data_IF_451396120706
#
_entry.id   IF_451396120706
#
_cell.length_a   1.000
_cell.length_b   1.000
_cell.length_c   1.000
_cell.angle_alpha   90.00
_cell.angle_beta   90.00
_cell.angle_gamma   90.00
#
_symmetry.space_group_name_H-M   'P 1'
#
loop_
_entity.id
_entity.type
_entity.pdbx_description
1 polymer ?
#
# COMPACT_ATOMS: atom_id res chain seq x y z
N UNK A 1 2.83 22.75 16.56
CA UNK A 1 3.59 21.92 15.62
C UNK A 1 2.40 21.25 14.97
N UNK A 2 2.00 20.90 14.11
CA UNK A 2 1.08 20.18 13.29
C UNK A 2 1.61 19.40 11.93
N UNK A 3 2.21 17.93 12.29
CA UNK A 3 2.89 17.26 10.99
C UNK A 3 1.90 17.65 10.06
N UNK A 4 2.20 17.57 8.80
CA UNK A 4 1.31 17.76 7.27
C UNK A 4 1.32 16.32 6.59
N UNK A 5 2.36 15.34 7.53
CA UNK A 5 2.13 13.94 7.29
C UNK A 5 1.79 13.00 8.62
N UNK A 6 0.79 12.07 7.97
CA UNK A 6 0.75 10.99 9.18
C UNK A 6 0.24 10.05 8.33
N UNK A 7 0.52 8.76 8.96
CA UNK A 7 0.01 7.69 8.39
C UNK A 7 -1.29 7.37 9.08
N UNK A 8 -2.32 7.06 9.24
CA UNK A 8 -3.39 6.61 9.41
C UNK A 8 -4.15 5.29 8.98
N UNK A 9 -3.81 4.50 10.02
CA UNK A 9 -3.85 3.15 9.52
C UNK A 9 -4.36 1.72 10.94
N UNK A 10 -4.06 1.10 10.65
CA UNK A 10 -4.00 -0.26 11.38
C UNK A 10 -3.19 -0.95 10.83
N UNK A 11 -2.51 -1.54 11.61
CA UNK A 11 -1.51 -2.60 11.53
C UNK A 11 -1.96 -4.25 12.84
N UNK A 12 -2.16 -4.96 11.65
CA UNK A 12 -1.99 -6.49 12.79
C UNK A 12 -1.51 -7.69 11.83
N UNK A 13 -0.96 -8.66 12.58
CA UNK A 13 -0.24 -9.68 12.12
C UNK A 13 0.90 -10.19 12.87
N UNK A 14 1.95 -11.10 12.31
CA UNK A 14 3.09 -11.23 12.68
C UNK A 14 4.41 -11.09 12.15
N UNK A 15 5.76 -10.49 12.36
CA UNK A 15 6.84 -11.10 11.40
C UNK A 15 7.10 -11.95 11.31
N UNK A 16 6.62 -13.37 11.58
CA UNK A 16 7.04 -14.54 11.82
C UNK A 16 5.98 -14.97 9.95
N UNK A 17 5.39 -14.29 9.73
CA UNK A 17 4.06 -14.85 8.80
C UNK A 17 5.07 -14.49 7.40
N UNK A 18 5.13 -16.02 6.94
CA UNK A 18 6.03 -15.85 5.54
C UNK A 18 5.14 -15.68 4.16
N UNK A 19 3.98 -16.29 4.06
CA UNK A 19 3.17 -16.71 3.40
C UNK A 19 1.57 -15.79 3.68
N UNK A 20 0.89 -15.36 2.66
CA UNK A 20 -0.13 -14.61 3.39
C UNK A 20 -0.92 -13.84 2.68
N UNK A 21 -2.06 -13.50 2.13
CA UNK A 21 -3.41 -12.31 1.67
C UNK A 21 -4.01 -11.85 3.03
N UNK A 22 -3.38 -10.28 2.15
CA UNK A 22 -4.37 -9.14 2.79
C UNK A 22 -5.02 -8.48 1.64
N UNK A 23 -6.46 -8.47 2.06
CA UNK A 23 -7.49 -8.06 0.59
C UNK A 23 -7.90 -6.89 2.35
N UNK A 24 -8.18 -5.62 1.27
CA UNK A 24 -9.30 -4.34 2.08
C UNK A 24 -9.71 -3.64 0.97
N UNK A 25 -11.10 -3.19 1.11
CA UNK A 25 -11.97 -2.37 0.76
C UNK A 25 -11.74 -1.14 0.77
N UNK A 26 -10.99 0.08 0.04
CA UNK A 26 -10.78 1.26 0.44
C UNK A 26 -12.19 2.05 -0.74
N UNK A 27 -11.91 3.13 0.03
CA UNK A 27 -12.32 4.76 -1.12
C UNK A 27 -11.69 5.86 -0.42
N UNK A 28 -11.59 6.47 -1.37
CA UNK A 28 -10.67 7.46 -1.27
C UNK A 28 -11.77 8.76 -0.86
N UNK A 29 -11.25 9.26 0.02
CA UNK A 29 -12.01 10.78 0.97
C UNK A 29 -10.83 11.81 0.69
N UNK A 30 -10.05 11.68 1.59
CA UNK A 30 -8.68 12.51 1.74
C UNK A 30 -7.58 11.76 1.95
N UNK A 31 -6.83 11.82 0.99
CA UNK A 31 -5.09 11.08 1.39
C UNK A 31 -4.47 11.04 -0.05
N UNK A 32 -3.00 11.66 0.27
CA UNK A 32 -1.84 11.36 -1.07
C UNK A 32 -1.96 10.12 -1.48
N UNK A 33 -1.61 8.87 -0.05
CA UNK A 33 -1.86 7.49 -0.82
C UNK A 33 -2.38 6.45 -0.12
N UNK A 34 -3.30 5.71 -0.73
CA UNK A 34 -4.19 4.87 0.11
C UNK A 34 -3.42 3.25 -0.10
N UNK A 35 -2.55 2.44 0.95
CA UNK A 35 -2.44 1.12 0.17
C UNK A 35 -2.44 0.11 1.29
N UNK A 36 -2.02 -0.91 0.80
CA UNK A 36 -1.65 -2.26 1.63
C UNK A 36 0.18 -1.84 2.16
N UNK A 37 0.30 -2.36 3.02
CA UNK A 37 1.73 -2.05 3.74
C UNK A 37 1.94 -4.15 4.47
N UNK A 38 2.90 -4.54 3.70
CA UNK A 38 3.30 -5.90 3.82
C UNK A 38 4.62 -6.03 4.25
N UNK A 39 5.05 -7.27 5.53
CA UNK A 39 6.35 -7.10 5.70
C UNK A 39 6.73 -6.25 6.59
N UNK A 40 5.80 -5.28 6.84
CA UNK A 40 6.26 -4.69 8.04
C UNK A 40 6.93 -4.99 9.48
N UNK A 41 8.00 -4.41 9.20
CA UNK A 41 9.06 -4.84 10.24
C UNK A 41 8.98 -3.96 11.58
N UNK A 42 8.96 -3.06 11.23
CA UNK A 42 9.08 -1.07 11.80
C UNK A 42 8.95 -0.21 10.80
N UNK A 43 8.47 1.21 11.38
CA UNK A 43 8.37 2.31 10.63
C UNK A 43 9.22 2.34 9.02
N UNK A 44 10.27 2.07 9.62
CA UNK A 44 11.61 2.07 8.28
C UNK A 44 12.17 1.30 7.52
N UNK A 45 11.33 -0.07 7.38
CA UNK A 45 11.22 -1.25 6.97
C UNK A 45 9.93 -1.99 6.77
N UNK A 46 9.83 -1.66 5.58
CA UNK A 46 8.48 -2.43 4.46
C UNK A 46 8.42 -2.23 3.36
N UNK A 47 7.67 -3.28 2.57
CA UNK A 47 6.92 -3.13 1.35
C UNK A 47 5.39 -2.52 1.34
N UNK A 48 5.05 -1.40 0.32
CA UNK A 48 3.72 -0.98 0.49
C UNK A 48 3.48 -1.06 -1.29
N UNK A 49 2.35 -1.42 -1.07
CA UNK A 49 1.30 -1.15 -2.85
C UNK A 49 -0.07 -0.07 -2.59
N UNK A 50 0.17 0.86 -3.33
CA UNK A 50 -0.34 2.00 -2.92
C UNK A 50 -0.95 2.93 -3.86
N UNK A 51 -1.78 3.18 -4.06
CA UNK A 51 -2.31 4.28 -5.12
C UNK A 51 -2.04 5.79 -4.47
N UNK A 52 -1.16 6.31 -5.56
CA UNK A 52 -0.84 8.08 -5.18
C UNK A 52 -2.18 8.26 -5.72
N UNK A 53 -2.94 9.38 -5.02
CA UNK A 53 -4.14 9.97 -5.94
C UNK A 53 -3.72 10.78 -6.55
N UNK A 54 -3.11 11.91 -6.53
CA UNK A 54 -2.69 12.65 -7.20
C UNK A 54 -1.99 12.36 -8.19
N UNK A 55 -1.18 11.66 -8.76
CA UNK A 55 -0.69 10.96 -10.25
C UNK A 55 -1.33 9.94 -10.84
N UNK A 56 -2.74 9.68 -10.21
CA UNK A 56 -3.25 8.00 -10.40
C UNK A 56 -3.00 7.33 -10.60
N UNK A 57 -1.92 6.79 -9.99
CA UNK A 57 -1.16 6.00 -10.58
C UNK A 57 -0.78 4.61 -9.08
N UNK A 58 -0.63 3.40 -9.22
CA UNK A 58 -0.53 2.54 -8.60
C UNK A 58 0.93 1.99 -8.89
N UNK A 59 2.09 2.14 -7.37
CA UNK A 59 3.48 2.19 -7.20
C UNK A 59 3.54 0.79 -5.98
N UNK A 60 4.33 0.10 -5.81
CA UNK A 60 5.32 -0.30 -5.49
C UNK A 60 6.11 -0.18 -4.77
N UNK A 61 5.93 0.48 -3.24
CA UNK A 61 7.17 1.15 -2.91
C UNK A 61 8.07 0.30 -1.52
N UNK A 62 8.98 0.38 -1.54
CA UNK A 62 9.43 0.18 -0.56
C UNK A 62 10.36 1.03 0.47
N UNK A 63 10.42 0.95 2.23
CA UNK A 63 11.09 1.70 2.79
C UNK A 63 12.44 0.13 3.87
N UNK A 64 13.55 0.96 3.45
CA UNK A 64 15.05 0.09 3.67
C UNK A 64 15.86 1.15 4.66
N UNK A 65 15.89 0.49 5.53
CA UNK A 65 16.81 1.65 6.80
C UNK A 65 16.30 2.89 6.53
N UNK A 66 15.23 3.83 6.65
CA UNK A 66 14.44 4.96 6.15
C UNK A 66 14.40 5.17 5.10
N UNK A 67 14.98 4.52 3.94
CA UNK A 67 15.25 5.08 2.83
C UNK A 67 13.96 4.82 1.99
N UNK A 68 13.15 5.44 1.18
CA UNK A 68 11.79 5.01 0.73
C UNK A 68 13.14 5.03 -0.99
N UNK A 69 11.83 3.99 -1.32
CA UNK A 69 12.33 3.58 -2.93
C UNK A 69 10.69 3.30 -3.75
N UNK A 70 10.74 3.94 -4.78
CA UNK A 70 9.65 3.72 -5.96
C UNK A 70 10.06 2.56 -6.89
N UNK A 71 9.09 1.30 -6.88
CA UNK A 71 9.68 -0.08 -7.47
C UNK A 71 8.82 -0.03 -8.81
N UNK A 72 7.53 0.24 -8.62
CA UNK A 72 6.69 0.66 -9.99
C UNK A 72 6.05 1.69 -10.12
N UNK A 73 5.35 2.32 -11.11
CA UNK A 73 4.47 3.33 -11.58
C UNK A 73 3.64 2.84 -12.65
N UNK A 74 3.01 2.28 -12.42
CA UNK A 74 1.50 2.19 -13.40
C UNK A 74 0.56 3.14 -13.36
N UNK A 75 -0.04 4.11 -13.88
CA UNK A 75 -1.15 4.96 -14.55
C UNK A 75 -2.45 3.91 -14.10
N UNK A 76 -3.80 4.47 -13.61
CA UNK A 76 -4.83 3.71 -13.51
C UNK A 76 -5.72 4.85 -13.64
N UNK A 77 -6.71 4.22 -14.36
CA UNK A 77 -8.40 5.18 -14.26
C UNK A 77 -8.78 5.22 -13.15
N UNK A 78 -8.35 6.44 -11.74
CA UNK A 78 -8.76 6.34 -10.77
C UNK A 78 -9.91 7.21 -10.81
N UNK A 79 -11.05 6.76 -10.23
CA UNK A 79 -12.32 7.52 -9.95
C UNK A 79 -12.59 7.30 -8.31
N UNK A 80 -12.24 8.46 -7.96
CA UNK A 80 -12.29 8.58 -5.81
C UNK A 80 -13.91 8.65 -5.72
N UNK A 81 -14.59 8.44 -6.39
CA UNK A 81 -15.92 8.63 -5.99
C UNK A 81 -16.53 6.59 -5.91
N UNK A 82 -15.39 5.90 -6.62
CA UNK A 82 -15.65 4.33 -6.35
C UNK A 82 -14.56 4.11 -5.05
N UNK A 83 -15.29 2.66 -4.48
CA UNK A 83 -14.70 1.56 -3.93
C UNK A 83 -13.83 1.00 -4.97
N UNK A 84 -12.71 0.46 -4.54
CA UNK A 84 -11.81 -0.20 -5.06
C UNK A 84 -11.55 -1.70 -3.77
N UNK A 85 -11.31 -2.50 -4.45
CA UNK A 85 -10.82 -3.47 -3.56
C UNK A 85 -9.16 -3.93 -3.75
N UNK A 86 -8.59 -3.86 -2.32
CA UNK A 86 -7.01 -4.03 -3.08
C UNK A 86 -6.68 -5.32 -1.96
N UNK A 87 -5.56 -6.05 -2.68
CA UNK A 87 -5.62 -7.70 -2.92
C UNK A 87 -4.15 -7.81 -2.86
N UNK A 88 -2.99 -7.99 -1.92
CA UNK A 88 -1.67 -8.65 -2.19
C UNK A 88 -1.62 -9.66 -1.52
N UNK A 89 -0.89 -10.42 -2.05
CA UNK A 89 -0.34 -12.13 -1.89
C UNK A 89 1.17 -12.06 -1.89
N UNK A 90 1.81 -12.26 -0.99
CA UNK A 90 3.39 -13.16 -0.18
C UNK A 90 2.77 -13.94 0.00
N UNK A 91 4.02 -14.76 -1.45
CA UNK A 91 4.31 -15.97 -1.25
C UNK A 91 5.56 -16.07 -1.23
N UNK A 92 6.91 -16.43 -0.12
CA UNK A 92 8.45 -16.82 -0.05
C UNK A 92 8.74 -15.42 -0.32
N UNK A 93 9.07 -15.11 -1.92
CA UNK A 93 10.04 -14.28 -1.99
C UNK A 93 9.39 -12.93 -3.23
N UNK A 94 8.13 -13.42 -3.98
CA UNK A 94 7.38 -12.71 -4.61
C UNK A 94 5.99 -11.75 -3.67
N UNK A 95 6.09 -10.62 -4.37
CA UNK A 95 4.46 -10.23 -4.37
C UNK A 95 3.97 -10.12 -5.34
N UNK A 96 2.42 -10.05 -5.21
CA UNK A 96 1.88 -10.14 -6.11
C UNK A 96 0.78 -8.93 -6.40
N UNK A 97 -0.14 -8.66 -6.89
CA UNK A 97 -0.91 -6.86 -6.64
C UNK A 97 -2.45 -7.52 -7.46
N UNK A 98 -3.59 -7.28 -6.75
CA UNK A 98 -4.51 -7.03 -7.71
C UNK A 98 -5.29 -5.70 -7.40
N UNK A 99 -5.74 -5.07 -8.28
CA UNK A 99 -6.22 -3.93 -8.12
C UNK A 99 -8.26 -3.98 -8.79
N UNK A 100 -9.10 -4.49 -8.28
CA UNK A 100 -10.32 -4.28 -8.31
C UNK A 100 -11.32 -3.62 -8.18
N UNK A 101 -12.45 -2.82 -9.31
CA UNK A 101 -12.98 -1.74 -9.37
C UNK A 101 -14.77 -2.24 -8.19
N UNK A 102 -15.29 -1.99 -7.94
CA UNK A 102 -16.52 -2.45 -7.18
C UNK A 102 -17.60 -1.32 -7.81
#
# INVERSE_FOLDING_TARGET
>A
MTSKVGISGSSWGSVKWKNYTVETTVRVIKANYIGIFVRQLDPNNWYGWAINVEDKAMSWISQFAGNLEEITKNPIDLDIAKKYTLKVIVADENLKDMLMAN
#
